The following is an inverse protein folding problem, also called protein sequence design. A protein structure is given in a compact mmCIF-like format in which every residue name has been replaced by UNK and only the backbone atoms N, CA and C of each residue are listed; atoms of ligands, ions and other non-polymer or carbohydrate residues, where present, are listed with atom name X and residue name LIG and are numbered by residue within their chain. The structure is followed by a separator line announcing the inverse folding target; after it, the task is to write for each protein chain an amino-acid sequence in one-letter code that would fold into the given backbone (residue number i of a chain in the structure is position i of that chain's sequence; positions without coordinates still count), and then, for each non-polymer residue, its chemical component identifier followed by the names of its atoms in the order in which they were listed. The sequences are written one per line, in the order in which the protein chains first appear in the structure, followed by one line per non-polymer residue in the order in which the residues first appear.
data_IF_878604217442
#
_entry.id   IF_878604217442
#
_cell.length_a   1.000
_cell.length_b   1.000
_cell.length_c   1.000
_cell.angle_alpha   90.00
_cell.angle_beta   90.00
_cell.angle_gamma   90.00
#
_symmetry.space_group_name_H-M   'P 1'
#
loop_
_entity.id
_entity.type
_entity.pdbx_description
1 polymer ?
#
# COMPACT_ATOMS: atom_id res chain seq x y z
N UNK A 1 -38.49 6.88 17.46
CA UNK A 1 -37.32 5.87 16.78
C UNK A 1 -36.82 6.17 15.62
N UNK A 2 -37.37 7.31 14.61
CA UNK A 2 -36.61 7.16 13.39
C UNK A 2 -35.52 8.43 13.33
N UNK A 3 -35.43 9.31 13.97
CA UNK A 3 -34.47 10.75 14.17
C UNK A 3 -32.91 9.99 14.04
N UNK A 4 -33.07 9.07 15.27
CA UNK A 4 -31.28 8.71 15.65
C UNK A 4 -30.58 7.73 14.21
N UNK A 5 -31.62 7.42 13.59
CA UNK A 5 -30.91 6.26 12.40
C UNK A 5 -30.82 7.32 11.29
N UNK A 6 -31.23 8.27 10.98
CA UNK A 6 -31.14 9.55 9.94
C UNK A 6 -30.17 10.26 10.64
N UNK A 7 -29.38 10.82 11.52
CA UNK A 7 -29.00 11.39 11.68
C UNK A 7 -27.24 10.49 11.95
N UNK A 8 -27.30 9.34 12.21
CA UNK A 8 -26.12 8.02 12.05
C UNK A 8 -25.62 8.52 11.12
N UNK A 9 -26.47 7.22 9.54
CA UNK A 9 -26.29 7.77 8.42
C UNK A 9 -25.57 9.17 7.81
N UNK A 10 -26.29 10.28 7.82
CA UNK A 10 -26.04 11.70 7.88
C UNK A 10 -24.40 11.69 8.15
N UNK A 11 -23.98 11.16 9.89
CA UNK A 11 -22.81 11.41 10.12
C UNK A 11 -21.52 10.57 9.55
N UNK A 12 -22.29 9.22 8.71
CA UNK A 12 -21.38 8.84 8.13
C UNK A 12 -21.13 8.78 6.63
N UNK A 13 -22.12 10.16 6.28
CA UNK A 13 -21.61 10.54 5.07
C UNK A 13 -20.50 11.61 4.34
N UNK A 14 -20.57 12.16 6.44
CA UNK A 14 -19.25 13.03 6.19
C UNK A 14 -17.92 12.65 6.66
N UNK A 15 -17.67 11.38 6.82
CA UNK A 15 -16.87 10.92 7.27
C UNK A 15 -15.49 10.78 5.56
N UNK A 16 -14.27 10.78 6.16
CA UNK A 16 -13.23 10.24 5.33
C UNK A 16 -13.29 8.86 4.97
N UNK A 17 -12.99 8.52 3.88
CA UNK A 17 -13.00 7.07 2.96
C UNK A 17 -12.30 6.24 4.08
N UNK A 18 -11.50 6.44 4.19
CA UNK A 18 -10.62 5.18 5.22
C UNK A 18 -11.29 4.77 6.67
N UNK A 19 -11.38 6.04 7.25
CA UNK A 19 -12.31 6.43 8.29
C UNK A 19 -13.81 5.09 8.11
N UNK A 20 -14.50 5.35 7.31
CA UNK A 20 -15.58 4.57 7.19
C UNK A 20 -15.16 2.74 6.59
N UNK A 21 -14.27 2.65 6.30
CA UNK A 21 -13.25 1.13 6.15
C UNK A 21 -12.96 0.73 7.50
N UNK A 22 -12.19 1.80 8.30
CA UNK A 22 -11.84 1.45 9.82
C UNK A 22 -13.19 0.81 10.84
N UNK A 23 -14.20 1.72 11.05
CA UNK A 23 -15.17 1.40 11.18
C UNK A 23 -16.26 0.19 10.70
N UNK A 24 -16.07 0.01 9.44
CA UNK A 24 -16.97 -1.40 8.75
C UNK A 24 -16.16 -2.43 9.47
N UNK A 25 -14.82 -2.61 9.56
CA UNK A 25 -13.85 -3.84 10.14
C UNK A 25 -15.17 -4.22 11.79
N UNK A 26 -15.38 -5.29 11.43
CA UNK A 26 -15.83 -6.41 12.25
C UNK A 26 -15.31 -7.99 13.14
N UNK A 27 -16.19 -8.53 13.87
CA UNK A 27 -15.27 -9.43 14.14
C UNK A 27 -15.61 -10.75 12.87
N UNK A 28 -16.29 -10.38 12.07
CA UNK A 28 -16.01 -11.73 10.79
C UNK A 28 -15.82 -11.41 9.41
N UNK A 29 -15.63 -10.28 9.43
CA UNK A 29 -14.67 -9.68 8.04
C UNK A 29 -14.15 -8.19 8.10
N UNK A 30 -12.71 -8.18 7.21
CA UNK A 30 -12.63 -6.62 7.38
C UNK A 30 -13.05 -5.97 6.35
N UNK A 31 -14.01 -6.31 5.46
CA UNK A 31 -14.98 -5.35 4.37
C UNK A 31 -15.71 -6.48 4.31
N UNK A 32 -17.44 -5.80 3.83
CA UNK A 32 -18.02 -6.26 4.03
C UNK A 32 -19.40 -6.51 2.29
N UNK A 33 -19.44 -7.66 2.30
CA UNK A 33 -19.88 -8.30 0.92
C UNK A 33 -21.09 -7.26 0.31
N UNK A 34 -21.60 -6.89 1.08
CA UNK A 34 -23.08 -5.92 1.01
C UNK A 34 -22.36 -4.61 1.00
N UNK A 35 -21.94 -4.47 0.96
CA UNK A 35 -21.05 -2.49 1.35
C UNK A 35 -20.13 -2.50 -0.36
N UNK A 36 -20.77 -2.88 -1.27
CA UNK A 36 -19.79 -2.50 -2.36
C UNK A 36 -19.04 -1.16 -2.78
N UNK A 37 -20.13 -0.03 -2.41
CA UNK A 37 -20.27 1.25 -2.65
C UNK A 37 -18.13 1.64 -1.87
N UNK A 38 -18.41 1.60 -0.40
CA UNK A 38 -17.56 1.90 0.46
C UNK A 38 -16.01 0.87 -0.26
N UNK A 39 -16.60 -0.07 -0.34
CA UNK A 39 -15.37 -1.01 -1.03
C UNK A 39 -15.06 -0.61 -2.21
N UNK A 40 -15.45 0.18 -3.18
CA UNK A 40 -15.27 0.28 -4.90
C UNK A 40 -14.72 2.05 -4.32
N UNK A 41 -15.70 2.50 -3.81
CA UNK A 41 -14.91 4.04 -3.19
C UNK A 41 -13.04 3.96 -2.63
N UNK A 42 -13.19 3.21 -1.67
CA UNK A 42 -11.76 2.92 -0.61
C UNK A 42 -10.65 2.02 -1.75
N UNK A 43 -11.02 1.51 -3.02
CA UNK A 43 -10.11 0.46 -3.85
C UNK A 43 -9.74 2.06 -4.49
N UNK A 44 -10.75 3.10 -4.84
CA UNK A 44 -10.16 3.85 -5.81
C UNK A 44 -9.68 5.28 -5.18
N UNK A 45 -10.12 5.37 -3.52
CA UNK A 45 -9.00 5.85 -2.68
C UNK A 45 -7.68 5.64 -3.23
N UNK A 46 -6.72 4.20 -2.58
CA UNK A 46 -5.94 3.75 -2.89
C UNK A 46 -4.74 4.26 -3.94
N UNK A 47 -5.79 3.84 -5.12
CA UNK A 47 -5.38 4.25 -6.32
C UNK A 47 -5.20 6.03 -6.77
N UNK A 48 -6.23 6.59 -6.29
CA UNK A 48 -5.79 7.84 -6.34
C UNK A 48 -5.24 9.12 -5.87
N UNK A 49 -5.84 8.93 -4.11
CA UNK A 49 -5.64 10.19 -3.39
C UNK A 49 -4.39 10.89 -3.48
N UNK A 50 -4.14 12.27 -3.60
CA UNK A 50 -2.58 12.67 -3.28
C UNK A 50 -2.04 12.58 -2.22
N UNK A 51 -0.75 12.42 -2.54
CA UNK A 51 -0.01 11.92 -1.41
C UNK A 51 1.11 13.11 -0.69
N UNK A 52 0.29 13.30 0.52
CA UNK A 52 1.27 14.56 1.35
C UNK A 52 2.61 14.13 1.67
N UNK A 53 2.78 12.70 2.41
CA UNK A 53 4.11 12.54 2.55
C UNK A 53 4.39 10.98 2.37
N UNK A 54 5.41 10.46 2.12
CA UNK A 54 6.29 9.46 1.53
C UNK A 54 7.13 9.15 2.80
N UNK A 55 7.43 8.18 3.74
CA UNK A 55 8.91 7.57 4.07
C UNK A 55 9.65 6.25 4.07
N UNK A 56 10.48 5.57 3.99
CA UNK A 56 10.82 4.16 4.16
C UNK A 56 10.12 3.79 5.46
N UNK A 57 9.55 2.37 5.07
CA UNK A 57 9.08 1.70 6.53
C UNK A 57 10.46 1.30 7.48
N UNK A 58 10.91 1.44 8.28
CA UNK A 58 11.67 0.94 8.89
C UNK A 58 11.41 -0.23 9.90
N UNK A 59 12.87 -1.22 9.87
CA UNK A 59 12.48 -2.74 10.50
C UNK A 59 11.88 -3.64 9.63
N UNK A 60 12.14 -3.56 8.34
CA UNK A 60 10.86 -4.33 7.01
C UNK A 60 12.50 -5.32 6.47
N UNK A 61 11.79 -6.48 6.32
CA UNK A 61 12.79 -7.09 5.29
C UNK A 61 13.27 -6.68 4.22
N UNK A 62 12.24 -6.39 3.32
CA UNK A 62 12.32 -5.73 2.15
C UNK A 62 12.08 -4.15 2.17
N UNK A 63 12.03 -3.79 0.77
CA UNK A 63 11.71 -2.13 0.26
C UNK A 63 10.40 -2.16 0.77
N UNK A 64 10.04 -0.79 1.44
CA UNK A 64 8.71 -1.10 1.90
C UNK A 64 8.67 0.93 1.98
N UNK A 65 7.60 1.27 1.37
CA UNK A 65 6.81 2.60 1.81
C UNK A 65 5.90 3.00 2.60
N UNK A 66 5.79 4.31 3.61
CA UNK A 66 4.57 4.28 4.33
C UNK A 66 4.07 5.76 3.67
N UNK A 67 3.04 5.73 3.52
CA UNK A 67 2.16 6.70 2.40
C UNK A 67 1.30 7.49 4.03
N UNK A 68 1.55 8.67 3.63
CA UNK A 68 0.73 9.38 4.19
C UNK A 68 -0.36 10.53 2.92
N UNK A 69 -1.40 10.21 2.59
CA UNK A 69 -2.53 10.67 2.07
C UNK A 69 -2.94 12.72 2.60
N UNK A 70 -3.40 13.23 1.60
CA UNK A 70 -3.52 14.89 2.36
C UNK A 70 -4.66 14.69 2.86
N UNK A 71 -5.86 13.78 2.80
CA UNK A 71 -6.42 13.73 4.26
C UNK A 71 -6.13 13.38 5.27
N UNK A 72 -4.94 12.86 5.66
CA UNK A 72 -4.14 11.68 6.45
C UNK A 72 -4.84 10.91 7.07
N UNK A 73 -5.33 9.99 5.75
CA UNK A 73 -5.13 8.25 6.00
C UNK A 73 -3.71 7.83 5.46
N UNK A 74 -3.77 6.55 5.16
CA UNK A 74 -2.58 5.95 5.50
C UNK A 74 -2.14 4.69 4.98
N UNK A 75 -1.17 4.50 3.76
CA UNK A 75 -1.38 3.17 2.89
C UNK A 75 0.58 2.68 3.12
N UNK A 76 0.62 1.46 2.92
CA UNK A 76 1.69 0.34 2.95
C UNK A 76 1.87 0.35 1.20
N UNK A 77 3.11 0.75 0.78
CA UNK A 77 3.28 0.64 -0.33
C UNK A 77 4.59 -0.26 -0.59
N UNK A 78 4.58 -1.54 -1.63
CA UNK A 78 5.63 -2.39 -2.16
C UNK A 78 5.58 -2.16 -3.65
N UNK A 79 6.77 -1.08 -3.74
CA UNK A 79 7.24 -0.94 -5.42
C UNK A 79 7.12 -1.89 -6.10
N UNK A 80 6.84 -2.00 -7.54
CA UNK A 80 7.54 -3.06 -8.98
C UNK A 80 9.08 -3.30 -8.64
N UNK A 81 9.27 -4.77 -8.32
CA UNK A 81 10.50 -5.14 -8.49
C UNK A 81 10.98 -5.86 -9.57
N UNK A 82 10.47 -7.06 -9.71
CA UNK A 82 10.55 -8.04 -11.34
C UNK A 82 9.53 -8.32 -12.16
N UNK A 83 9.85 -8.47 -13.17
CA UNK A 83 8.56 -8.60 -14.58
C UNK A 83 7.33 -9.63 -14.07
N UNK A 84 6.41 -9.55 -14.60
CA UNK A 84 5.35 -10.34 -14.58
C UNK A 84 5.55 -11.49 -15.00
N UNK A 85 6.32 -11.96 -15.90
CA UNK A 85 6.93 -13.19 -16.09
C UNK A 85 8.31 -13.88 -15.55
N UNK A 86 8.68 -12.96 -14.52
CA UNK A 86 9.98 -13.89 -13.50
C UNK A 86 8.82 -14.70 -12.45
N UNK A 87 9.67 -16.18 -12.94
CA UNK A 87 9.41 -16.89 -11.85
C UNK A 87 10.80 -17.08 -10.55
N UNK A 88 10.30 -17.23 -9.63
CA UNK A 88 11.35 -17.20 -8.47
C UNK A 88 12.52 -19.03 -8.60
N UNK A 89 13.59 -18.63 -9.39
CA UNK A 89 14.76 -19.53 -9.46
C UNK A 89 14.19 -20.91 -8.43
N UNK A 90 14.57 -22.08 -9.06
CA UNK A 90 14.27 -23.18 -8.23
C UNK A 90 15.23 -23.36 -7.26
N UNK A 91 16.36 -22.93 -7.04
CA UNK A 91 17.58 -22.76 -6.24
C UNK A 91 16.96 -21.94 -4.79
N UNK A 92 16.10 -20.55 -4.74
CA UNK A 92 15.66 -19.83 -3.89
C UNK A 92 14.84 -20.58 -2.73
N UNK A 93 15.35 -20.66 -1.64
CA UNK A 93 14.95 -20.85 -0.36
C UNK A 93 13.86 -19.67 -0.42
N UNK A 94 12.66 -19.92 0.06
CA UNK A 94 11.53 -19.25 0.34
C UNK A 94 11.32 -18.11 1.42
N UNK A 95 12.34 -17.90 2.11
CA UNK A 95 12.73 -16.84 2.97
C UNK A 95 14.03 -15.77 1.91
N UNK A 96 14.63 -16.35 0.87
CA UNK A 96 15.38 -15.05 -0.23
C UNK A 96 14.56 -14.77 -1.21
N UNK A 97 13.12 -15.71 -1.33
CA UNK A 97 11.77 -15.09 -2.60
C UNK A 97 12.11 -13.18 -2.53
N UNK A 98 11.58 -12.70 -3.77
CA UNK A 98 11.28 -11.69 -3.70
C UNK A 98 10.03 -11.36 -3.52
N UNK A 99 9.52 -10.15 -2.74
CA UNK A 99 8.69 -9.68 -2.68
C UNK A 99 7.90 -9.22 -3.77
N UNK A 100 7.05 -9.52 -4.32
CA UNK A 100 6.26 -8.99 -5.25
C UNK A 100 4.76 -8.12 -5.62
N UNK A 101 4.71 -7.21 -5.91
CA UNK A 101 3.34 -5.79 -5.48
C UNK A 101 2.13 -6.54 -6.06
N UNK A 102 2.04 -7.26 -7.20
CA UNK A 102 1.50 -8.35 -7.76
C UNK A 102 0.84 -8.92 -6.90
N UNK A 103 1.65 -9.80 -6.48
CA UNK A 103 1.17 -10.68 -5.25
C UNK A 103 0.05 -9.95 -4.12
N UNK A 104 0.40 -9.18 -3.88
CA UNK A 104 -0.49 -8.27 -2.94
C UNK A 104 -1.39 -7.80 -3.30
N UNK A 105 -1.89 -7.46 -4.66
CA UNK A 105 -2.98 -7.32 -5.23
C UNK A 105 -3.78 -8.66 -5.17
N UNK A 106 -3.11 -9.30 -5.87
CA UNK A 106 -3.80 -11.12 -6.42
C UNK A 106 -4.26 -11.48 -5.05
N UNK A 107 -3.53 -11.48 -3.77
CA UNK A 107 -3.62 -12.24 -3.09
C UNK A 107 -5.41 -11.86 -1.57
N UNK A 108 -5.04 -10.43 -2.12
CA UNK A 108 -6.42 -9.72 -1.75
C UNK A 108 -7.93 -9.77 -2.90
N UNK A 109 -7.44 -10.10 -4.16
CA UNK A 109 -9.06 -10.12 -4.92
C UNK A 109 -9.11 -11.57 -4.80
N UNK A 110 -8.05 -12.47 -4.53
CA UNK A 110 -8.38 -13.91 -4.46
C UNK A 110 -9.07 -14.21 -3.14
N UNK A 111 -8.92 -14.14 -2.19
CA UNK A 111 -9.48 -13.44 -0.62
C UNK A 111 -10.75 -13.06 -0.79
N UNK A 112 -10.92 -12.15 -1.74
CA UNK A 112 -12.81 -11.63 -2.02
C UNK A 112 -13.36 -12.71 -3.32
N UNK A 113 -12.83 -13.31 -4.24
CA UNK A 113 -13.30 -14.44 -4.87
C UNK A 113 -13.64 -15.41 -3.63
N UNK A 114 -13.18 -16.29 -2.83
CA UNK A 114 -13.33 -16.85 -2.32
C UNK A 114 -14.32 -16.65 -0.84
N UNK A 115 -14.44 -15.28 -0.97
CA UNK A 115 -15.36 -15.18 0.03
C UNK A 115 -15.38 -15.18 1.37
N UNK A 116 -13.69 -15.19 1.67
CA UNK A 116 -13.20 -14.97 3.12
C UNK A 116 -12.96 -13.34 3.43
N UNK A 117 -12.49 -12.37 2.86
CA UNK A 117 -12.56 -10.95 3.58
C UNK A 117 -11.76 -10.47 4.61
N UNK A 118 -10.75 -11.11 4.56
CA UNK A 118 -9.91 -11.53 5.61
C UNK A 118 -8.64 -10.38 5.35
N UNK A 119 -7.81 -10.15 4.18
CA UNK A 119 -7.11 -9.20 3.62
C UNK A 119 -7.19 -7.91 3.42
N UNK A 120 -6.64 -6.93 3.82
CA UNK A 120 -7.02 -5.19 3.97
C UNK A 120 -6.85 -5.39 2.30
N UNK A 121 -7.73 -4.26 1.82
CA UNK A 121 -7.68 -3.31 0.49
C UNK A 121 -6.23 -3.18 0.05
N UNK A 122 -6.59 -3.65 -1.26
CA UNK A 122 -4.90 -3.24 -1.77
C UNK A 122 -5.61 -2.79 -3.28
N UNK A 123 -4.79 -1.77 -3.81
CA UNK A 123 -5.04 -1.23 -5.25
C UNK A 123 -3.87 -1.20 -5.73
N UNK A 124 -3.38 -1.56 -7.51
CA UNK A 124 -2.13 -1.25 -8.30
C UNK A 124 -2.58 0.31 -8.11
N UNK A 125 -1.42 1.04 -8.25
CA UNK A 125 -1.13 2.77 -8.61
C UNK A 125 0.00 2.41 -9.11
N UNK A 126 0.27 3.49 -10.10
CA UNK A 126 1.77 3.78 -11.16
C UNK A 126 1.81 5.20 -10.41
N UNK A 127 3.01 5.15 -9.67
CA UNK A 127 3.59 6.73 -8.88
C UNK A 127 4.85 7.40 -10.15
N UNK A 128 4.47 8.84 -9.87
CA UNK A 128 5.78 9.76 -10.73
C UNK A 128 6.70 9.61 -9.73
N UNK A 129 7.89 8.88 -9.30
CA UNK A 129 8.78 8.81 -8.14
C UNK A 129 9.07 10.17 -7.89
N UNK A 130 9.42 11.31 -8.73
CA UNK A 130 9.79 12.62 -8.65
C UNK A 130 8.43 13.38 -7.79
N UNK A 131 7.08 13.47 -8.35
CA UNK A 131 6.16 14.38 -7.27
C UNK A 131 5.57 13.64 -6.60
N UNK A 132 4.90 12.25 -6.61
CA UNK A 132 4.39 11.46 -5.25
C UNK A 132 5.84 11.05 -4.36
N UNK A 133 6.45 10.69 -4.93
CA UNK A 133 7.77 10.48 -3.74
C UNK A 133 8.57 10.73 -3.58
N UNK A 134 9.07 11.96 -4.17
CA UNK A 134 10.62 12.24 -3.90
C UNK A 134 10.19 13.63 -3.57
N UNK A 135 9.76 14.58 -4.04
CA UNK A 135 8.78 15.71 -3.27
C UNK A 135 8.15 15.98 -2.33
N UNK A 136 7.59 14.48 -1.84
CA UNK A 136 7.11 14.05 -0.68
C UNK A 136 7.74 13.93 0.22
N UNK A 137 9.24 13.08 -0.21
CA UNK A 137 10.08 12.13 0.68
C UNK A 137 10.41 13.21 2.04
N UNK A 138 10.67 12.23 3.51
CA UNK A 138 11.30 13.00 4.39
C UNK A 138 12.97 13.03 4.11
N UNK A 139 13.63 13.53 5.07
CA UNK A 139 14.69 13.66 5.04
C UNK A 139 15.93 12.22 4.40
N UNK A 140 15.18 11.26 5.75
CA UNK A 140 15.44 9.39 5.14
C UNK A 140 15.25 9.40 4.01
N UNK A 141 14.04 9.13 3.66
CA UNK A 141 13.98 8.38 2.10
C UNK A 141 14.77 9.59 1.02
N UNK A 142 14.63 10.77 1.28
CA UNK A 142 14.62 11.67 -0.06
C UNK A 142 16.43 11.14 -0.09
N UNK A 143 17.31 11.09 0.91
CA UNK A 143 18.91 10.65 0.36
C UNK A 143 19.12 9.98 -0.22
N UNK A 144 18.33 8.77 -0.27
CA UNK A 144 18.33 7.47 -0.89
C UNK A 144 17.87 7.29 -2.65
N UNK A 145 17.87 8.73 -2.87
CA UNK A 145 17.27 8.56 -4.40
C UNK A 145 18.69 8.85 -5.19
N UNK A 146 18.82 8.01 -6.52
CA UNK A 146 19.95 8.62 -7.39
C UNK A 146 19.37 8.28 -8.61
N UNK A 147 20.34 8.63 -9.40
CA UNK A 147 19.72 8.54 -11.33
C UNK A 147 20.73 7.12 -11.26
N UNK A 148 20.19 5.91 -12.53
CA UNK A 148 20.89 4.76 -12.70
C UNK A 148 22.19 5.64 -13.92
N UNK A 149 22.68 4.78 -14.86
CA UNK A 149 22.98 4.93 -15.80
C UNK A 149 22.57 5.51 -16.90
N UNK A 150 21.00 4.51 -16.24
CA UNK A 150 20.55 5.12 -18.19
C UNK A 150 19.52 6.05 -17.50
N UNK A 151 20.09 6.96 -17.06
CA UNK A 151 19.40 8.24 -16.25
C UNK A 151 17.72 8.20 -15.75
N UNK A 152 17.24 6.47 -15.06
CA UNK A 152 15.86 6.64 -14.59
C UNK A 152 16.31 6.43 -13.54
N UNK A 153 15.05 7.73 -12.53
CA UNK A 153 15.28 7.92 -11.27
C UNK A 153 14.73 6.34 -10.48
N UNK A 154 15.83 6.68 -9.38
CA UNK A 154 15.79 5.34 -8.66
C UNK A 154 15.98 5.77 -6.87
N UNK A 155 15.47 4.91 -6.14
CA UNK A 155 15.86 4.54 -4.86
C UNK A 155 15.77 3.22 -3.96
N UNK A 156 16.81 3.23 -3.41
CA UNK A 156 16.80 2.09 -2.08
C UNK A 156 15.85 2.72 -0.95
N UNK A 157 15.62 1.63 0.07
CA UNK A 157 15.68 2.15 1.53
C UNK A 157 16.47 0.98 1.99
N UNK A 158 16.47 1.09 3.47
CA UNK A 158 17.77 0.52 4.53
C UNK A 158 16.85 -0.90 4.99
N UNK A 159 17.20 -1.85 4.41
CA UNK A 159 16.57 -2.90 4.80
C UNK A 159 17.44 -4.71 4.39
N UNK A 160 17.00 -5.37 4.72
CA UNK A 160 17.91 -6.85 5.32
C UNK A 160 17.93 -7.57 4.15
N UNK A 161 17.17 -7.63 3.31
CA UNK A 161 16.99 -8.71 2.14
C UNK A 161 16.54 -8.00 0.61
N UNK A 162 17.23 -8.62 -0.28
CA UNK A 162 17.34 -7.48 -1.68
C UNK A 162 17.44 -6.03 -1.63
N UNK A 163 18.31 -5.22 -0.47
CA UNK A 163 18.49 -4.19 -0.49
C UNK A 163 19.34 -3.70 -1.21
N UNK A 164 20.08 -4.10 -1.98
CA UNK A 164 21.21 -4.28 -3.10
C UNK A 164 20.95 -3.73 -4.28
N UNK A 165 21.21 -2.29 -4.92
CA UNK A 165 21.38 -1.53 -5.64
C UNK A 165 21.71 -2.06 -7.00
N UNK A 166 22.70 -2.88 -7.34
CA UNK A 166 23.52 -3.52 -8.06
C UNK A 166 22.64 -4.70 -8.83
N UNK A 167 21.65 -5.56 -8.02
CA UNK A 167 21.23 -6.91 -7.83
C UNK A 167 19.51 -6.39 -8.36
N UNK A 168 19.26 -5.59 -7.58
CA UNK A 168 17.72 -5.49 -7.41
C UNK A 168 16.92 -3.63 -7.04
N UNK A 169 17.37 -2.81 -8.09
CA UNK A 169 16.98 -1.11 -7.45
C UNK A 169 15.65 -1.30 -8.04
N UNK A 170 15.11 -0.04 -7.11
CA UNK A 170 14.01 0.06 -7.42
C UNK A 170 13.98 1.17 -8.17
N UNK A 171 13.49 1.33 -9.84
CA UNK A 171 13.69 2.36 -11.03
C UNK A 171 12.48 2.59 -11.73
N UNK A 172 11.81 3.81 -11.76
CA UNK A 172 11.05 3.91 -12.50
C UNK A 172 11.98 4.05 -14.37
N UNK A 173 10.98 4.52 -15.30
CA UNK A 173 10.92 4.27 -16.80
C UNK A 173 10.61 5.49 -16.93
N UNK A 174 10.81 7.13 -17.39
CA UNK A 174 12.38 7.08 -16.51
C UNK A 174 11.79 7.19 -14.94
N UNK A 175 10.62 7.58 -14.68
CA UNK A 175 10.55 8.26 -13.57
C UNK A 175 8.86 8.00 -13.17
N UNK A 176 8.61 7.01 -13.72
CA UNK A 176 7.49 6.20 -13.37
C UNK A 176 7.44 4.96 -13.03
N UNK A 177 6.69 4.00 -11.74
CA UNK A 177 7.14 3.04 -11.20
C UNK A 177 5.34 2.34 -10.66
N UNK A 178 5.15 1.02 -10.94
CA UNK A 178 4.04 0.35 -10.22
C UNK A 178 4.58 0.27 -9.15
N UNK A 179 3.26 0.37 -7.77
CA UNK A 179 3.72 -0.43 -6.64
C UNK A 179 2.38 -0.91 -6.19
N UNK A 180 2.04 -1.62 -5.14
CA UNK A 180 0.98 -1.93 -4.76
C UNK A 180 0.79 -1.19 -3.33
N UNK A 181 -0.82 -0.92 -2.82
CA UNK A 181 -1.03 -0.17 -2.32
C UNK A 181 -2.36 -0.59 -1.12
N UNK A 182 -1.49 -0.72 -0.11
CA UNK A 182 -2.11 -1.41 1.15
C UNK A 182 -2.85 -0.82 2.19
N UNK A 183 -3.93 -0.74 2.38
CA UNK A 183 -5.00 0.14 3.37
C UNK A 183 -4.25 -0.32 4.45
N UNK A 184 -3.81 0.85 5.23
CA UNK A 184 -3.32 0.71 6.58
C UNK A 184 -4.42 0.33 7.23
N UNK A 185 -3.88 -0.63 8.54
CA UNK A 185 -5.17 -0.94 9.59
C UNK A 185 -5.62 0.32 10.71
N UNK A 186 -6.08 0.51 11.43
CA UNK A 186 -6.72 0.95 12.85
C UNK A 186 -4.92 1.09 13.61
N UNK A 187 -4.60 1.96 14.06
CA UNK A 187 -3.65 2.32 15.11
C UNK A 187 -3.53 1.32 16.30
N UNK A 188 -2.95 0.42 16.51
CA UNK A 188 -2.71 -0.70 17.69
C UNK A 188 -3.36 0.69 19.14
N UNK A 189 -2.98 1.49 19.11
CA UNK A 189 -3.66 2.09 20.27
C UNK A 189 -5.20 2.55 20.09
N UNK A 190 -5.67 2.31 19.44
CA UNK A 190 -7.24 2.19 19.19
C UNK A 190 -7.33 0.76 18.71
N UNK A 191 -7.32 -0.49 17.92
CA UNK A 191 -7.57 -1.56 18.18
C UNK A 191 -6.07 -2.28 18.36
N UNK A 192 -6.09 -3.13 19.50
CA UNK A 192 -4.68 -3.86 19.42
C UNK A 192 -4.93 -5.14 19.04
N UNK A 193 -4.01 -5.55 18.19
CA UNK A 193 -3.89 -6.59 17.80
C UNK A 193 -3.06 -7.99 18.45
N UNK A 194 -3.78 -9.33 18.32
CA UNK A 194 -2.96 -10.26 19.17
C UNK A 194 -1.97 -10.85 18.45
N UNK A 195 -0.92 -10.83 18.94
CA UNK A 195 0.68 -11.14 18.45
C UNK A 195 0.73 -12.63 19.06
#
# INVERSE_FOLDING_TARGET
MVFVKYGVKQREKHRKVWQRFHRAINRYEMYSYNNTELFNNYLNYLGTTPILRARAKSGGTQVKLFLVFADGGEALVKPWRVPRDYETVPDHYYFADIERHNAEISAFHLDRILDFRRVPPNAGRIFNLSRDIYDRADSSLSREFYRSPANNLCFMTDCDQHCDIAETPVCGNPDQIEGSVAAFLPPETSAKRSS
#
